data_IF_276044361354
#
_entry.id   IF_276044361354
#
_cell.length_a   1.000
_cell.length_b   1.000
_cell.length_c   1.000
_cell.angle_alpha   90.00
_cell.angle_beta   90.00
_cell.angle_gamma   90.00
#
_symmetry.space_group_name_H-M   'P 1'
#
loop_
_entity.id
_entity.type
_entity.pdbx_description
1 polymer ?
#
# COMPACT_ATOMS: atom_id res chain seq x y z
N UNK A 1 -10.87 -66.01 -40.51
CA UNK A 1 -12.13 -64.82 -40.24
C UNK A 1 -12.05 -63.98 -38.73
N UNK A 2 -11.67 -63.13 -39.00
CA UNK A 2 -11.28 -62.06 -37.69
C UNK A 2 -12.46 -60.91 -38.25
N UNK A 3 -13.07 -60.81 -37.16
CA UNK A 3 -14.36 -59.88 -36.96
C UNK A 3 -13.60 -58.45 -36.33
N UNK A 4 -13.50 -57.47 -36.78
CA UNK A 4 -12.58 -56.05 -36.10
C UNK A 4 -14.16 -55.58 -35.63
N UNK A 5 -14.09 -55.62 -34.67
CA UNK A 5 -15.43 -54.51 -33.90
C UNK A 5 -15.00 -53.34 -33.71
N UNK A 6 -15.93 -52.38 -34.89
CA UNK A 6 -15.38 -50.61 -34.79
C UNK A 6 -15.80 -50.40 -34.07
N UNK A 7 -15.35 -49.44 -32.50
CA UNK A 7 -15.56 -49.12 -31.99
C UNK A 7 -16.37 -47.41 -32.08
N UNK A 8 -17.25 -47.33 -32.47
CA UNK A 8 -18.25 -46.30 -32.71
C UNK A 8 -18.06 -44.99 -31.62
N UNK A 9 -17.04 -44.01 -31.92
CA UNK A 9 -17.00 -43.15 -30.74
C UNK A 9 -18.29 -42.04 -30.83
N UNK A 10 -18.86 -41.71 -30.35
CA UNK A 10 -20.07 -40.86 -30.25
C UNK A 10 -19.58 -39.35 -29.80
N UNK A 11 -19.39 -39.08 -30.64
CA UNK A 11 -18.45 -37.41 -30.58
C UNK A 11 -19.71 -36.28 -30.44
N UNK A 12 -20.64 -36.22 -29.67
CA UNK A 12 -21.70 -35.18 -29.66
C UNK A 12 -20.68 -33.57 -29.68
N UNK A 13 -20.56 -32.89 -30.37
CA UNK A 13 -20.04 -31.95 -31.12
C UNK A 13 -20.78 -30.46 -30.14
N UNK A 14 -19.76 -29.70 -29.46
CA UNK A 14 -20.51 -28.78 -28.89
C UNK A 14 -21.13 -27.84 -29.74
N UNK A 15 -22.73 -27.33 -29.82
CA UNK A 15 -23.43 -26.08 -30.44
C UNK A 15 -22.65 -25.05 -30.41
N UNK A 16 -22.73 -24.33 -31.63
CA UNK A 16 -22.65 -22.53 -31.40
C UNK A 16 -23.54 -22.20 -30.36
N UNK A 17 -24.78 -22.44 -30.31
CA UNK A 17 -25.26 -21.56 -29.52
C UNK A 17 -25.09 -22.03 -27.98
N UNK A 18 -24.89 -23.23 -27.64
CA UNK A 18 -24.35 -23.60 -26.43
C UNK A 18 -22.94 -22.80 -26.08
N UNK A 19 -22.16 -22.47 -26.84
CA UNK A 19 -20.84 -21.03 -26.35
C UNK A 19 -21.70 -20.00 -26.64
N UNK A 20 -22.68 -19.85 -27.27
CA UNK A 20 -23.41 -18.44 -27.50
C UNK A 20 -23.56 -17.88 -26.00
N UNK A 21 -24.84 -19.33 -25.71
CA UNK A 21 -25.57 -17.87 -24.17
C UNK A 21 -24.40 -18.51 -23.14
N UNK A 22 -23.67 -19.16 -23.65
CA UNK A 22 -22.97 -19.08 -21.98
C UNK A 22 -21.85 -17.78 -22.31
N UNK A 23 -21.12 -17.04 -23.28
CA UNK A 23 -20.43 -15.99 -22.84
C UNK A 23 -21.13 -14.10 -22.82
N UNK A 24 -22.70 -14.75 -23.28
CA UNK A 24 -23.37 -13.92 -23.06
C UNK A 24 -23.99 -13.74 -21.30
N UNK A 25 -23.93 -14.43 -20.82
CA UNK A 25 -24.56 -14.85 -19.28
C UNK A 25 -22.91 -14.24 -18.51
N UNK A 26 -21.95 -14.89 -18.97
CA UNK A 26 -20.44 -14.37 -18.61
C UNK A 26 -20.23 -13.17 -18.88
N UNK A 27 -20.51 -12.05 -19.62
CA UNK A 27 -20.81 -10.78 -20.33
C UNK A 27 -21.49 -9.84 -19.11
N UNK A 28 -23.15 -10.86 -18.62
CA UNK A 28 -23.49 -9.75 -17.72
C UNK A 28 -23.05 -9.80 -17.01
N UNK A 29 -22.65 -10.86 -16.51
CA UNK A 29 -21.96 -10.89 -15.10
C UNK A 29 -20.86 -10.22 -14.87
N UNK A 30 -19.83 -9.98 -15.82
CA UNK A 30 -18.89 -9.45 -15.96
C UNK A 30 -18.93 -8.05 -16.11
N UNK A 31 -20.13 -7.19 -16.62
CA UNK A 31 -20.54 -5.83 -16.54
C UNK A 31 -20.71 -5.45 -15.12
N UNK A 32 -21.50 -5.98 -14.72
CA UNK A 32 -21.79 -5.61 -12.89
C UNK A 32 -20.63 -5.52 -11.81
N UNK A 33 -19.92 -7.09 -12.09
CA UNK A 33 -18.81 -7.30 -11.40
C UNK A 33 -17.24 -6.04 -11.34
N UNK A 34 -17.23 -6.13 -12.25
CA UNK A 34 -15.78 -5.24 -12.88
C UNK A 34 -16.07 -3.84 -12.40
N UNK A 35 -17.03 -2.89 -12.19
CA UNK A 35 -16.47 -1.76 -11.87
C UNK A 35 -16.68 -1.46 -9.74
N UNK A 36 -17.43 -2.46 -9.73
CA UNK A 36 -17.39 -2.68 -7.78
C UNK A 36 -15.84 -3.48 -7.76
N UNK A 37 -15.12 -4.69 -8.31
CA UNK A 37 -14.18 -4.86 -8.23
C UNK A 37 -12.79 -3.95 -8.18
N UNK A 38 -12.88 -3.30 -9.19
CA UNK A 38 -11.55 -2.17 -9.19
C UNK A 38 -11.85 -0.93 -8.13
N UNK A 39 -12.67 -0.50 -7.23
CA UNK A 39 -13.47 0.25 -6.23
C UNK A 39 -12.60 -1.09 -4.98
N UNK A 40 -12.97 -2.06 -5.03
CA UNK A 40 -12.29 -2.99 -3.62
C UNK A 40 -11.19 -3.02 -4.05
N UNK A 41 -10.49 -2.77 -5.16
CA UNK A 41 -9.23 -3.46 -5.42
C UNK A 41 -8.38 -1.67 -4.83
N UNK A 42 -8.60 -0.83 -4.85
CA UNK A 42 -8.34 0.47 -4.74
C UNK A 42 -8.21 0.82 -2.94
N UNK A 43 -9.17 0.23 -2.47
CA UNK A 43 -9.89 0.51 -1.03
C UNK A 43 -8.72 -0.45 -0.45
N UNK A 44 -8.45 -1.68 -0.98
CA UNK A 44 -7.50 -2.63 -0.54
C UNK A 44 -5.64 -2.51 -0.77
N UNK A 45 -5.63 -1.95 -1.92
CA UNK A 45 -4.48 -0.81 -1.90
C UNK A 45 -4.28 0.17 -1.02
N UNK A 46 -5.12 1.25 -0.65
CA UNK A 46 -5.10 1.89 -0.12
C UNK A 46 -5.16 1.50 1.66
N UNK A 47 -5.78 0.53 2.07
CA UNK A 47 -5.49 -0.34 3.63
C UNK A 47 -3.62 -0.76 3.68
N UNK A 48 -3.69 -1.55 2.42
CA UNK A 48 -1.87 -1.86 2.71
C UNK A 48 -0.93 -0.91 2.58
N UNK A 49 -1.19 0.79 2.23
CA UNK A 49 -0.23 1.69 1.82
C UNK A 49 -0.45 2.39 3.45
N UNK A 50 -2.06 1.98 4.52
CA UNK A 50 -1.96 2.08 5.87
C UNK A 50 -1.14 1.49 6.98
N UNK A 51 -1.32 0.11 6.15
CA UNK A 51 -0.22 -0.86 6.53
C UNK A 51 0.94 -0.22 7.04
N UNK A 52 1.71 -0.32 5.75
CA UNK A 52 2.81 0.61 6.01
C UNK A 52 3.62 1.63 6.40
N UNK A 53 2.11 2.50 6.69
CA UNK A 53 2.61 3.59 7.16
C UNK A 53 2.57 3.10 9.08
N UNK A 54 1.59 2.24 9.53
CA UNK A 54 1.91 1.79 10.52
C UNK A 54 3.42 0.72 10.85
N UNK A 55 3.85 0.58 9.88
CA UNK A 55 5.31 -0.66 9.88
C UNK A 55 6.98 0.34 10.08
N UNK A 56 5.97 1.78 9.60
CA UNK A 56 7.22 3.21 9.58
C UNK A 56 7.15 3.65 11.16
N UNK A 57 5.57 3.90 11.32
CA UNK A 57 5.16 4.12 12.67
C UNK A 57 6.20 3.53 14.06
N UNK A 58 6.55 1.96 13.75
CA UNK A 58 6.97 1.32 14.63
C UNK A 58 8.16 1.21 14.62
N UNK A 59 8.49 1.25 13.49
CA UNK A 59 10.44 1.53 13.52
C UNK A 59 10.83 3.08 13.99
N UNK A 60 9.91 4.44 14.06
CA UNK A 60 10.38 5.60 14.54
C UNK A 60 10.43 5.05 15.87
N UNK A 61 9.14 4.64 16.89
CA UNK A 61 8.78 4.64 17.88
C UNK A 61 10.56 4.00 18.02
N UNK A 62 10.39 2.44 17.82
CA UNK A 62 11.43 1.88 18.39
C UNK A 62 12.72 2.31 18.32
N UNK A 63 13.29 3.23 17.20
CA UNK A 63 14.31 4.29 17.15
C UNK A 63 14.51 4.85 18.12
N UNK A 64 13.21 5.87 18.48
CA UNK A 64 13.48 6.37 19.07
C UNK A 64 13.58 6.08 20.65
N UNK A 65 13.08 5.21 21.11
CA UNK A 65 13.41 3.79 22.40
C UNK A 65 15.12 4.16 22.23
N UNK A 66 15.54 3.43 21.58
CA UNK A 66 17.15 3.13 21.42
C UNK A 66 18.03 4.75 21.72
N UNK A 67 17.41 5.78 20.93
CA UNK A 67 18.33 6.84 20.90
C UNK A 67 17.79 7.75 22.05
N UNK A 68 17.28 7.39 22.75
CA UNK A 68 17.14 8.80 24.20
C UNK A 68 15.51 9.62 23.86
N UNK A 69 14.54 9.22 22.83
CA UNK A 69 13.96 10.03 22.88
C UNK A 69 13.54 10.80 21.73
N UNK A 70 14.57 10.20 21.38
CA UNK A 70 15.08 11.53 19.71
C UNK A 70 14.84 10.75 18.59
N UNK A 71 13.87 11.19 17.36
CA UNK A 71 13.31 10.03 16.19
C UNK A 71 14.37 10.34 14.92
N UNK A 72 14.35 9.66 14.42
CA UNK A 72 15.04 9.52 12.64
C UNK A 72 15.01 11.29 12.16
N UNK A 73 16.10 11.64 11.78
CA UNK A 73 16.07 12.77 10.80
C UNK A 73 15.63 12.44 9.60
N UNK A 74 16.32 11.44 9.61
CA UNK A 74 16.72 10.90 7.96
C UNK A 74 16.10 9.42 7.76
N UNK A 75 16.06 9.31 6.53
CA UNK A 75 15.76 7.37 6.23
C UNK A 75 16.60 6.74 5.76
N UNK A 76 17.62 6.91 6.44
CA UNK A 76 19.13 5.78 6.55
C UNK A 76 19.28 4.49 7.02
N UNK A 77 20.26 4.20 6.89
CA UNK A 77 20.69 2.57 7.30
C UNK A 77 20.53 2.44 9.03
N UNK A 78 20.43 3.58 9.67
CA UNK A 78 20.21 3.45 11.15
C UNK A 78 18.69 3.14 11.27
N UNK A 79 17.69 4.24 10.38
CA UNK A 79 16.13 3.89 10.86
C UNK A 79 15.84 2.56 10.17
N UNK A 80 17.32 2.27 8.55
CA UNK A 80 16.30 1.22 7.93
C UNK A 80 16.69 -0.24 8.65
N UNK A 81 16.83 -0.17 9.78
CA UNK A 81 17.73 -1.13 11.11
C UNK A 81 16.26 -1.18 11.84
N UNK A 82 15.79 -0.61 11.93
CA UNK A 82 14.42 -0.72 12.48
C UNK A 82 12.99 -1.40 11.93
N UNK A 83 12.88 -1.72 10.72
CA UNK A 83 12.44 -2.11 9.42
C UNK A 83 12.25 -3.39 9.91
N UNK A 84 11.28 -4.40 9.54
CA UNK A 84 10.94 -5.78 9.58
C UNK A 84 12.74 -6.39 8.23
N UNK A 85 13.43 -7.34 9.00
CA UNK A 85 14.29 -8.00 8.18
C UNK A 85 15.54 -7.12 8.50
N UNK A 86 15.88 -6.19 9.30
CA UNK A 86 16.67 -5.30 9.76
C UNK A 86 17.48 -5.49 11.39
N UNK A 87 18.48 -5.25 12.03
CA UNK A 87 18.66 -5.86 12.96
C UNK A 87 18.32 -4.23 13.99
N UNK A 88 17.97 -3.93 14.92
CA UNK A 88 17.97 -3.28 16.21
C UNK A 88 19.41 -2.37 16.45
N UNK A 89 20.59 -2.56 15.65
CA UNK A 89 21.62 -2.67 15.83
C UNK A 89 22.07 -1.35 15.57
N UNK A 90 21.21 -0.54 14.67
CA UNK A 90 21.81 0.75 14.06
C UNK A 90 22.86 0.60 13.23
N UNK A 91 23.27 -0.34 12.70
CA UNK A 91 24.73 -0.98 11.46
C UNK A 91 23.96 -1.81 10.41
N UNK A 92 22.86 -2.97 10.50
CA UNK A 92 22.35 -3.93 9.37
C UNK A 92 20.78 -3.20 9.43
N UNK A 93 20.94 -2.20 8.40
CA UNK A 93 19.30 -1.98 7.73
C UNK A 93 18.73 -3.24 7.20
N UNK A 94 17.34 -3.44 7.11
CA UNK A 94 16.34 -3.96 6.35
C UNK A 94 16.88 -4.25 4.98
N UNK A 95 16.96 -5.54 4.58
CA UNK A 95 17.16 -5.58 3.28
C UNK A 95 16.74 -4.92 1.76
N UNK A 96 15.38 -4.12 2.30
CA UNK A 96 14.28 -3.74 0.94
C UNK A 96 13.24 -3.11 2.36
N UNK A 97 12.72 -1.99 1.62
CA UNK A 97 11.55 -1.14 2.41
C UNK A 97 10.34 -1.98 1.92
N UNK A 98 9.26 -1.43 2.72
CA UNK A 98 7.75 -1.96 2.65
C UNK A 98 7.03 -1.43 1.33
N UNK A 99 6.62 -3.09 0.88
CA UNK A 99 6.22 -3.05 -0.72
C UNK A 99 5.13 -2.04 -1.29
N UNK A 100 5.33 -1.37 -1.90
CA UNK A 100 3.75 -0.14 -2.36
C UNK A 100 3.34 -0.57 -3.33
N UNK A 101 2.17 -1.11 -2.29
CA UNK A 101 0.87 -1.87 -3.20
C UNK A 101 0.32 -1.22 -4.70
N UNK A 102 0.70 -0.27 -5.20
CA UNK A 102 0.46 0.32 -6.71
C UNK A 102 1.39 0.37 -7.70
N UNK A 103 2.81 0.01 -7.52
CA UNK A 103 3.90 -0.14 -7.82
C UNK A 103 4.53 -1.56 -8.01
N UNK A 104 4.15 -2.16 -6.67
CA UNK A 104 4.64 -3.31 -6.47
C UNK A 104 6.23 -3.34 -6.46
N UNK A 105 6.53 -2.06 -6.16
CA UNK A 105 8.56 -2.59 -5.42
C UNK A 105 8.59 -1.75 -4.28
N UNK A 106 9.08 -2.48 -3.81
CA UNK A 106 9.66 -2.13 -2.46
C UNK A 106 10.59 -0.37 -2.57
N UNK A 107 9.70 0.23 -1.62
CA UNK A 107 10.22 1.65 -1.67
C UNK A 107 10.56 1.76 0.10
N UNK A 108 11.42 2.52 0.50
CA UNK A 108 11.48 3.46 1.37
C UNK A 108 10.84 4.39 1.78
N UNK A 109 10.26 4.81 2.95
CA UNK A 109 9.69 6.25 3.32
C UNK A 109 10.34 7.69 2.53
N UNK A 110 9.67 7.95 1.57
CA UNK A 110 10.41 9.28 1.36
C UNK A 110 10.44 10.62 3.24
N UNK A 111 11.78 11.00 2.92
CA UNK A 111 11.92 11.63 4.05
C UNK A 111 11.80 13.11 3.39
N UNK A 112 11.04 13.95 4.14
CA UNK A 112 10.77 15.51 4.68
C UNK A 112 11.07 15.90 6.15
N UNK A 113 11.26 17.01 5.59
CA UNK A 113 10.94 18.16 7.06
C UNK A 113 9.68 18.59 7.10
N UNK A 114 9.34 18.39 8.62
CA UNK A 114 7.86 18.66 8.99
C UNK A 114 7.44 20.10 8.52
N UNK A 115 6.54 20.51 7.67
CA UNK A 115 6.25 21.88 7.65
C UNK A 115 5.28 21.93 8.60
N UNK A 116 5.14 22.61 9.75
CA UNK A 116 4.16 23.36 10.87
C UNK A 116 3.96 22.16 11.85
N UNK A 117 2.90 22.18 12.77
CA UNK A 117 2.25 21.45 13.59
C UNK A 117 1.64 20.07 13.01
N UNK A 118 1.95 19.19 13.73
CA UNK A 118 0.82 18.07 13.19
C UNK A 118 -0.18 17.77 13.55
N UNK A 119 -1.00 18.89 14.40
CA UNK A 119 -2.46 19.26 14.37
C UNK A 119 -3.10 19.78 13.20
N UNK A 120 -2.35 20.60 12.73
CA UNK A 120 -2.50 21.71 11.14
C UNK A 120 -2.51 20.77 10.21
N UNK A 121 -1.67 19.32 9.83
CA UNK A 121 -1.72 18.59 8.99
C UNK A 121 -2.95 17.86 9.45
N UNK A 122 -3.37 17.36 10.11
CA UNK A 122 -4.14 16.45 10.66
C UNK A 122 -5.86 17.30 9.93
N UNK A 123 -5.77 19.21 10.35
CA UNK A 123 -6.74 19.75 10.08
C UNK A 123 -6.85 20.19 8.60
N UNK A 124 -5.83 20.08 8.12
CA UNK A 124 -5.78 20.39 6.22
C UNK A 124 -6.56 19.63 5.15
N UNK A 125 -6.26 20.00 4.19
CA UNK A 125 -6.71 19.01 3.14
C UNK A 125 -6.02 18.08 2.54
N UNK A 126 -5.89 16.89 2.25
CA UNK A 126 -5.28 16.36 1.95
C UNK A 126 -3.72 17.06 0.82
N UNK A 127 -2.73 16.97 1.00
CA UNK A 127 -1.97 17.48 0.16
C UNK A 127 -1.73 17.17 -1.01
N UNK A 128 -1.98 17.65 -2.29
CA UNK A 128 -1.61 17.00 -2.88
C UNK A 128 -0.05 17.20 -3.56
N UNK A 129 0.72 15.96 -4.13
CA UNK A 129 1.90 15.93 -4.66
C UNK A 129 2.92 15.72 -3.47
N UNK A 130 2.23 14.76 -2.36
CA UNK A 130 3.20 14.72 -1.40
C UNK A 130 4.36 13.59 -1.84
N UNK A 131 3.95 12.51 -2.66
CA UNK A 131 4.77 12.04 -3.01
C UNK A 131 3.74 10.92 -4.30
N UNK A 132 4.62 9.92 -4.74
CA UNK A 132 3.92 8.99 -6.08
C UNK A 132 2.94 8.33 -5.47
N UNK A 133 2.26 7.51 -6.02
CA UNK A 133 0.95 6.70 -5.48
C UNK A 133 1.41 5.77 -4.08
N UNK A 134 0.78 5.21 -3.62
CA UNK A 134 1.28 4.43 -2.33
C UNK A 134 2.58 4.84 -1.73
N UNK A 135 3.23 5.62 -2.03
CA UNK A 135 4.12 6.08 -0.98
C UNK A 135 3.80 6.50 -0.07
N UNK A 136 5.35 6.29 1.40
CA UNK A 136 4.85 6.55 2.53
C UNK A 136 5.47 8.10 2.60
N UNK A 137 5.49 8.70 3.16
CA UNK A 137 6.34 9.86 3.93
C UNK A 137 6.28 9.69 5.16
N UNK A 138 7.53 10.51 5.59
CA UNK A 138 7.88 10.07 6.74
C UNK A 138 8.35 11.75 7.24
N UNK A 139 8.12 12.82 8.18
CA UNK A 139 8.30 13.86 8.69
C UNK A 139 9.04 13.98 9.98
N UNK A 140 9.89 14.79 9.57
CA UNK A 140 10.73 14.76 11.31
C UNK A 140 10.38 16.59 11.43
N UNK A 141 10.33 16.80 12.51
CA UNK A 141 10.54 18.27 13.19
C UNK A 141 12.02 17.91 13.46
N UNK A 142 12.55 19.97 13.76
CA UNK A 142 13.72 20.09 13.99
C UNK A 142 13.34 20.73 14.95
N UNK A 143 14.10 20.65 16.34
CA UNK A 143 14.87 19.08 17.04
C UNK A 143 13.77 17.95 16.33
N UNK A 144 14.27 16.67 17.03
CA UNK A 144 13.37 15.78 16.14
C UNK A 144 12.54 14.83 17.09
N UNK A 145 11.92 15.99 17.51
CA UNK A 145 11.07 15.47 19.29
C UNK A 145 10.05 15.01 18.84
N UNK A 146 9.73 15.34 17.45
CA UNK A 146 8.07 15.13 16.49
C UNK A 146 7.95 14.48 15.27
N UNK A 147 7.30 13.67 15.28
CA UNK A 147 7.66 12.83 14.10
C UNK A 147 5.91 13.26 13.04
N UNK A 148 5.57 12.95 12.33
CA UNK A 148 4.41 12.59 11.23
C UNK A 148 4.37 11.82 9.91
N UNK A 149 4.00 10.80 10.09
CA UNK A 149 3.60 9.73 8.94
C UNK A 149 2.71 9.83 7.88
N UNK A 150 2.99 10.45 6.51
CA UNK A 150 1.46 10.38 6.00
C UNK A 150 1.52 9.26 4.61
N UNK A 151 0.50 8.99 4.27
CA UNK A 151 0.36 7.85 2.82
C UNK A 151 -0.36 8.61 2.10
N UNK A 152 0.35 8.11 0.88
CA UNK A 152 -0.56 8.75 -0.41
C UNK A 152 -1.20 7.59 -0.92
N UNK A 153 -2.57 8.03 -1.44
CA UNK A 153 -3.26 7.26 -1.80
C UNK A 153 -2.80 7.49 -3.41
N UNK A 154 -4.00 6.51 -4.36
CA UNK A 154 -3.83 6.15 -5.63
C UNK A 154 -3.39 7.66 -6.57
N UNK A 155 -3.40 8.60 -6.61
CA UNK A 155 -3.33 10.06 -6.89
C UNK A 155 -1.69 10.85 -6.36
N UNK A 156 -1.24 10.27 -5.49
CA UNK A 156 0.05 10.81 -4.92
C UNK A 156 -0.26 11.64 -4.14
N UNK A 157 -1.78 11.83 -3.44
CA UNK A 157 -2.25 13.27 -2.64
C UNK A 157 -2.38 11.74 -1.04
N UNK A 158 -2.08 12.85 -0.10
CA UNK A 158 -2.20 12.01 0.91
C UNK A 158 -3.48 11.28 1.24
N UNK A 159 -3.55 10.27 1.95
CA UNK A 159 -5.02 9.92 2.67
C UNK A 159 -5.58 10.47 3.67
N UNK A 160 -7.02 10.56 2.91
CA UNK A 160 -7.93 11.39 3.95
C UNK A 160 -7.86 10.91 5.16
N UNK A 161 -8.42 11.83 6.26
CA UNK A 161 -8.64 11.16 7.81
C UNK A 161 -10.40 10.92 7.60
N UNK A 162 -10.26 10.51 9.36
CA UNK A 162 -12.35 10.42 9.22
C UNK A 162 -13.02 11.29 9.12
N UNK A 163 -12.45 12.66 9.04
CA UNK A 163 -13.40 13.41 8.66
C UNK A 163 -13.37 14.29 7.57
N UNK A 164 -14.37 14.77 6.62
CA UNK A 164 -14.24 15.29 5.40
C UNK A 164 -13.11 16.47 5.54
N UNK A 165 -12.40 16.66 4.06
CA UNK A 165 -11.26 17.25 4.06
C UNK A 165 -9.82 17.52 5.24
N UNK A 166 -9.98 16.44 5.80
CA UNK A 166 -8.78 16.19 6.93
C UNK A 166 -7.57 15.03 6.51
N UNK A 167 -6.60 15.36 6.41
CA UNK A 167 -5.42 14.28 6.32
C UNK A 167 -5.26 13.15 7.47
N UNK A 168 -4.97 11.83 6.94
CA UNK A 168 -4.93 11.01 8.10
C UNK A 168 -2.94 11.20 7.91
N UNK A 169 -2.85 11.44 9.55
CA UNK A 169 -1.14 11.23 9.95
C UNK A 169 -1.37 10.27 10.90
N UNK A 170 -0.36 10.08 10.77
CA UNK A 170 0.60 8.76 12.20
C UNK A 170 1.55 9.81 12.64
N UNK A 171 2.06 10.03 14.32
CA UNK A 171 2.52 10.88 14.40
C UNK A 171 2.54 10.56 16.35
N UNK A 172 3.75 11.06 16.70
CA UNK A 172 3.97 10.89 18.50
C UNK A 172 3.03 12.17 19.07
N UNK A 173 1.90 12.74 18.25
CA UNK A 173 1.39 13.50 18.92
C UNK A 173 -0.54 13.17 19.21
#
# INVERSE_FOLDING_TARGET
MRVSKKLVRNAKGFTLIELLVVVIIIGILAAIALPNFIGAQDKAREASVKANMRTAQIAAEAFATDNGGTYPTAVDAAYESYFPGGKSDGATAATAGPVNPFTNAAEWPKASSLSGTVQSLRAAAPPAGLGSQGQVVYESASPPTTYAILGCGKSGAALGGTSANTTLVLSNQ
#
